data_IF_909947900108
#
_entry.id   IF_909947900108
#
_cell.length_a   1.000
_cell.length_b   1.000
_cell.length_c   1.000
_cell.angle_alpha   90.00
_cell.angle_beta   90.00
_cell.angle_gamma   90.00
#
_symmetry.space_group_name_H-M   'P 1'
#
loop_
_entity.id
_entity.type
_entity.pdbx_description
1 polymer ?
#
# COMPACT_ATOMS: atom_id res chain seq x y z
N UNK A 1 1.05 -14.74 -23.54
CA UNK A 1 0.79 -14.31 -24.48
C UNK A 1 -0.98 -13.98 -24.22
N UNK A 2 -1.89 -14.61 -23.85
CA UNK A 2 -3.20 -14.37 -23.81
C UNK A 2 -4.07 -12.85 -22.82
N UNK A 3 -2.81 -13.41 -21.46
CA UNK A 3 -3.06 -12.68 -20.18
C UNK A 3 -2.42 -11.55 -20.53
N UNK A 4 -1.65 -11.27 -21.56
CA UNK A 4 -0.01 -10.22 -21.52
C UNK A 4 -1.23 -8.81 -22.23
N UNK A 5 -2.02 -9.46 -23.11
CA UNK A 5 -2.61 -8.81 -24.62
C UNK A 5 -4.02 -8.43 -23.80
N UNK A 6 -4.57 -9.19 -22.86
CA UNK A 6 -5.74 -9.00 -21.95
C UNK A 6 -5.24 -7.27 -21.15
N UNK A 7 -4.08 -7.13 -20.38
CA UNK A 7 -3.33 -6.48 -19.49
C UNK A 7 -3.14 -5.29 -20.33
N UNK A 8 -2.63 -5.11 -21.99
CA UNK A 8 -2.34 -4.02 -22.73
C UNK A 8 -3.42 -3.28 -22.49
N UNK A 9 -4.77 -4.45 -23.25
CA UNK A 9 -6.35 -3.84 -23.73
C UNK A 9 -6.49 -3.13 -22.59
N UNK A 10 -6.66 -3.56 -21.79
CA UNK A 10 -7.23 -3.20 -20.33
C UNK A 10 -6.29 -2.02 -20.02
N UNK A 11 -5.46 -1.55 -20.22
CA UNK A 11 -4.44 -0.34 -19.73
C UNK A 11 -4.95 0.53 -20.98
N UNK A 12 -5.18 0.52 -22.25
CA UNK A 12 -5.47 1.51 -23.14
C UNK A 12 -6.57 1.63 -23.31
N UNK A 13 -7.18 0.82 -22.91
CA UNK A 13 -8.66 1.48 -22.52
C UNK A 13 -8.99 2.24 -21.42
N UNK A 14 -8.15 2.58 -20.00
CA UNK A 14 -8.54 3.34 -19.28
C UNK A 14 -7.62 4.73 -19.75
N UNK A 15 -6.50 4.38 -20.55
CA UNK A 15 -6.04 5.76 -21.37
C UNK A 15 -6.35 6.98 -22.01
N UNK A 16 -7.42 5.77 -22.85
CA UNK A 16 -8.23 6.61 -23.89
C UNK A 16 -9.69 7.38 -22.84
N UNK A 17 -9.94 6.90 -21.96
CA UNK A 17 -10.46 8.15 -21.07
C UNK A 17 -9.99 8.59 -19.97
N UNK A 18 -8.86 9.12 -19.71
CA UNK A 18 -8.68 9.88 -18.83
C UNK A 18 -8.98 11.42 -18.37
N UNK A 19 -8.95 11.93 -19.79
CA UNK A 19 -9.92 12.95 -19.99
C UNK A 19 -11.10 13.13 -19.38
N UNK A 20 -11.91 12.11 -18.89
CA UNK A 20 -12.61 12.22 -17.75
C UNK A 20 -12.76 12.24 -15.89
N UNK A 21 -11.71 12.51 -15.88
CA UNK A 21 -11.29 11.98 -14.56
C UNK A 21 -10.12 13.45 -14.53
N UNK A 22 -10.08 14.27 -12.96
CA UNK A 22 -9.05 15.22 -12.49
C UNK A 22 -8.44 14.17 -11.34
N UNK A 23 -7.08 14.44 -11.62
CA UNK A 23 -6.54 14.55 -10.07
C UNK A 23 -5.73 15.47 -10.00
N UNK A 24 -5.54 15.87 -8.31
CA UNK A 24 -5.05 16.54 -7.58
C UNK A 24 -3.70 15.73 -6.83
N UNK A 25 -2.36 16.34 -7.49
CA UNK A 25 -1.76 15.43 -6.76
C UNK A 25 -1.16 15.60 -5.58
N UNK A 26 -1.96 17.14 -5.08
CA UNK A 26 -1.07 17.46 -3.51
C UNK A 26 -1.94 17.31 -2.42
N UNK A 27 -3.40 17.06 -2.72
CA UNK A 27 -4.64 16.34 -1.93
C UNK A 27 -4.73 15.05 -2.14
N UNK A 28 -4.26 14.56 -3.12
CA UNK A 28 -4.60 13.26 -3.70
C UNK A 28 -6.00 13.01 -3.81
N UNK A 29 -6.77 14.07 -4.20
CA UNK A 29 -8.43 13.77 -4.65
C UNK A 29 -8.59 13.44 -6.19
N UNK A 30 -9.34 12.97 -6.32
CA UNK A 30 -9.84 12.81 -8.02
C UNK A 30 -11.34 13.09 -8.13
N UNK A 31 -11.53 13.64 -9.18
CA UNK A 31 -12.60 14.46 -9.26
C UNK A 31 -13.34 14.19 -10.77
N UNK A 32 -14.66 13.87 -10.87
CA UNK A 32 -15.03 14.17 -12.31
C UNK A 32 -14.85 15.10 -13.35
N UNK A 33 -14.64 14.84 -14.35
CA UNK A 33 -14.30 16.14 -14.93
C UNK A 33 -15.24 16.76 -16.25
N UNK A 34 -16.24 15.40 -16.13
CA UNK A 34 -17.18 15.09 -17.32
C UNK A 34 -18.95 14.87 -16.17
N UNK A 35 -19.55 15.16 -16.82
CA UNK A 35 -20.60 14.81 -15.89
C UNK A 35 -21.15 13.47 -16.29
N UNK A 36 -21.85 12.46 -15.29
CA UNK A 36 -21.86 11.30 -15.51
C UNK A 36 -23.78 10.78 -15.16
N UNK A 37 -24.13 9.77 -15.51
CA UNK A 37 -25.00 9.41 -14.90
C UNK A 37 -25.23 9.13 -13.17
N UNK A 38 -26.26 9.65 -12.39
CA UNK A 38 -25.49 9.81 -11.25
C UNK A 38 -24.45 10.25 -10.66
N UNK A 39 -23.67 10.92 -11.47
CA UNK A 39 -22.59 11.96 -10.63
C UNK A 39 -22.45 12.94 -11.36
N UNK A 40 -22.81 14.35 -10.44
CA UNK A 40 -22.13 15.70 -10.80
C UNK A 40 -20.56 15.85 -11.21
N UNK A 41 -20.66 16.80 -11.91
CA UNK A 41 -19.16 17.65 -11.95
C UNK A 41 -18.56 17.59 -11.21
N UNK A 42 -17.17 17.47 -10.57
CA UNK A 42 -16.09 17.97 -9.66
C UNK A 42 -16.95 17.01 -8.29
N UNK A 43 -17.83 15.78 -8.45
CA UNK A 43 -17.85 15.02 -7.38
C UNK A 43 -16.59 14.11 -7.20
N UNK A 44 -16.60 13.70 -6.14
CA UNK A 44 -15.61 13.16 -5.83
C UNK A 44 -15.48 11.79 -6.18
N UNK A 45 -14.33 11.21 -7.22
CA UNK A 45 -14.39 9.83 -7.78
C UNK A 45 -14.22 9.07 -6.90
N UNK A 46 -14.75 7.43 -7.00
CA UNK A 46 -14.36 5.74 -6.98
C UNK A 46 -15.07 5.85 -5.63
N UNK A 47 -14.82 4.74 -5.18
CA UNK A 47 -15.14 4.33 -3.88
C UNK A 47 -13.82 3.35 -3.00
N UNK A 48 -14.06 3.16 -1.44
CA UNK A 48 -13.41 2.55 -0.92
C UNK A 48 -13.72 0.92 -1.11
N UNK A 49 -13.01 -0.22 -1.23
CA UNK A 49 -13.20 -1.42 -1.26
C UNK A 49 -13.09 -2.05 -0.11
N UNK A 50 -12.86 -3.16 0.36
CA UNK A 50 -13.02 -4.21 1.22
C UNK A 50 -11.76 -4.26 1.78
N UNK A 51 -10.45 -4.17 0.72
CA UNK A 51 -9.27 -3.68 1.33
C UNK A 51 -8.76 -2.59 1.79
N UNK A 52 -9.63 -1.52 1.81
CA UNK A 52 -9.50 -0.10 1.82
C UNK A 52 -8.27 0.74 1.04
N UNK A 53 -8.78 0.25 0.04
CA UNK A 53 -8.32 1.47 -1.25
C UNK A 53 -9.18 2.18 -2.23
N UNK A 54 -8.93 2.57 -2.85
CA UNK A 54 -9.99 3.60 -3.37
C UNK A 54 -9.72 3.15 -4.57
N UNK A 55 -11.23 3.02 -5.01
CA UNK A 55 -10.69 2.20 -6.60
C UNK A 55 -11.81 3.80 -7.55
N UNK A 56 -11.07 3.85 -8.69
CA UNK A 56 -11.60 4.80 -9.53
C UNK A 56 -12.17 3.94 -11.24
N UNK A 57 -13.76 4.08 -11.19
CA UNK A 57 -13.92 3.46 -12.44
C UNK A 57 -14.26 4.02 -13.94
N UNK A 58 -13.02 4.40 -14.63
CA UNK A 58 -12.69 4.69 -15.73
C UNK A 58 -13.13 4.00 -16.92
N UNK A 59 -13.91 4.77 -17.35
CA UNK A 59 -15.01 3.93 -18.63
C UNK A 59 -15.84 2.68 -17.80
N UNK A 60 -15.18 1.80 -18.25
CA UNK A 60 -16.10 0.14 -17.74
C UNK A 60 -15.06 -0.45 -16.74
N UNK A 61 -14.22 0.24 -16.68
CA UNK A 61 -12.56 -0.76 -15.99
C UNK A 61 -12.69 0.01 -14.59
N UNK A 62 -12.44 -0.79 -13.56
CA UNK A 62 -12.07 -0.53 -12.50
C UNK A 62 -10.60 -0.43 -11.67
N UNK A 63 -9.89 0.78 -11.34
CA UNK A 63 -8.44 1.21 -11.18
C UNK A 63 -8.30 1.55 -9.76
N UNK A 64 -7.25 1.32 -9.38
CA UNK A 64 -6.90 1.36 -7.58
C UNK A 64 -6.27 3.00 -8.20
N UNK A 65 -6.44 3.71 -7.00
CA UNK A 65 -6.98 5.21 -7.10
C UNK A 65 -4.82 5.59 -7.18
N UNK A 66 -4.35 5.37 -6.20
CA UNK A 66 -2.80 5.36 -6.27
C UNK A 66 -2.08 4.75 -7.69
N UNK A 67 -2.54 3.84 -8.69
CA UNK A 67 -2.20 3.20 -9.61
C UNK A 67 -2.84 4.57 -10.65
N UNK A 68 -4.02 5.43 -10.43
CA UNK A 68 -4.30 5.64 -11.50
C UNK A 68 -3.42 7.69 -11.00
N UNK A 69 -3.27 7.51 -9.92
CA UNK A 69 -2.56 9.01 -9.49
C UNK A 69 -1.32 8.95 -10.36
N UNK A 70 -0.50 8.02 -10.15
CA UNK A 70 1.04 7.62 -11.00
C UNK A 70 0.74 7.56 -12.44
N UNK A 71 -0.23 7.37 -13.06
CA UNK A 71 -0.71 7.05 -14.76
C UNK A 71 -0.88 8.87 -14.95
N UNK A 72 -1.64 9.37 -14.22
CA UNK A 72 -2.06 10.90 -14.22
C UNK A 72 -0.75 11.35 -14.51
N UNK A 73 0.36 11.12 -13.78
CA UNK A 73 1.21 12.33 -12.94
C UNK A 73 2.30 11.78 -13.52
N UNK A 74 2.71 10.53 -13.98
CA UNK A 74 3.96 10.34 -15.08
C UNK A 74 3.78 9.70 -16.79
N UNK A 75 2.32 9.28 -17.10
CA UNK A 75 2.10 9.34 -17.95
C UNK A 75 2.00 7.77 -18.37
N UNK A 76 2.47 6.98 -17.67
CA UNK A 76 2.52 5.63 -17.81
C UNK A 76 2.34 4.98 -16.95
N UNK A 77 2.03 3.65 -16.80
CA UNK A 77 1.43 2.64 -15.98
C UNK A 77 2.85 2.34 -14.88
N UNK A 78 2.90 2.33 -13.50
CA UNK A 78 4.36 2.12 -12.92
C UNK A 78 4.74 0.66 -12.78
N UNK A 79 5.73 0.67 -13.10
CA UNK A 79 6.65 -0.90 -13.29
C UNK A 79 6.88 -1.80 -12.02
N UNK A 80 5.58 -1.81 -11.20
CA UNK A 80 5.92 -2.25 -9.79
C UNK A 80 4.32 -1.69 -9.02
N UNK A 81 4.42 -2.55 -7.41
CA UNK A 81 3.77 -2.29 -7.01
C UNK A 81 4.04 -0.61 -6.44
N UNK A 82 2.99 0.24 -6.22
CA UNK A 82 2.81 1.59 -5.57
C UNK A 82 2.79 1.21 -4.01
N UNK A 83 3.35 1.64 -3.15
CA UNK A 83 3.77 1.73 -2.03
C UNK A 83 3.42 3.02 -1.39
N UNK A 84 2.39 2.98 -0.19
CA UNK A 84 2.15 4.54 0.55
C UNK A 84 3.03 4.72 1.43
N UNK A 85 3.97 5.80 1.57
CA UNK A 85 5.03 6.03 2.54
C UNK A 85 4.50 6.30 3.77
N UNK A 86 3.19 6.75 4.20
CA UNK A 86 2.60 6.61 5.07
C UNK A 86 1.89 5.40 5.88
N UNK A 87 1.32 4.70 4.87
CA UNK A 87 0.89 3.17 5.57
C UNK A 87 -0.67 3.55 5.24
N UNK A 88 -1.35 5.05 5.13
CA UNK A 88 -3.01 5.40 4.72
C UNK A 88 -3.13 4.38 3.12
N UNK A 89 -3.85 3.82 2.76
CA UNK A 89 -4.04 3.37 1.79
C UNK A 89 -5.40 4.73 0.82
N UNK A 90 -6.13 5.35 1.73
CA UNK A 90 -6.67 6.34 1.25
C UNK A 90 -5.92 7.12 1.03
N UNK A 91 -4.69 7.85 1.43
CA UNK A 91 -3.98 9.01 0.69
C UNK A 91 -2.98 8.66 -0.33
N UNK A 92 -3.95 9.02 -1.52
CA UNK A 92 -3.21 9.16 -2.88
C UNK A 92 -2.81 10.21 -3.10
N UNK A 93 -2.42 11.14 -2.51
CA UNK A 93 -1.03 12.34 -2.71
C UNK A 93 0.02 11.64 -3.26
N UNK A 94 0.60 12.63 -4.27
CA UNK A 94 1.52 12.03 -5.13
C UNK A 94 3.07 12.06 -4.63
N UNK A 95 3.27 12.45 -3.46
CA UNK A 95 4.17 13.00 -2.89
C UNK A 95 4.15 11.61 -1.50
N UNK A 96 3.23 11.22 -1.42
CA UNK A 96 3.39 10.26 -0.53
C UNK A 96 3.10 8.54 -1.31
N UNK A 97 3.21 8.26 -2.73
CA UNK A 97 3.33 7.64 -3.33
C UNK A 97 4.38 7.03 -4.01
N UNK A 98 5.18 5.69 -3.99
CA UNK A 98 6.53 5.53 -4.65
C UNK A 98 6.30 4.05 -5.30
N UNK A 99 7.29 3.76 -6.15
CA UNK A 99 7.31 2.41 -6.89
C UNK A 99 8.23 1.62 -6.13
N UNK A 100 8.06 0.71 -5.44
CA UNK A 100 8.82 -0.31 -5.12
C UNK A 100 8.73 -1.49 -5.27
N UNK A 101 10.01 -3.00 -5.27
CA UNK A 101 9.92 -4.07 -5.55
C UNK A 101 8.90 -4.50 -4.39
N UNK A 102 8.66 -5.79 -4.82
CA UNK A 102 7.45 -6.94 -4.65
C UNK A 102 7.71 -7.02 -3.30
N UNK A 103 9.01 -7.65 -2.99
CA UNK A 103 9.44 -8.12 -1.27
C UNK A 103 9.53 -6.92 -0.58
N UNK A 104 10.19 -5.41 -0.94
CA UNK A 104 9.86 -4.46 -0.45
C UNK A 104 8.57 -3.96 0.09
N UNK A 105 7.46 -3.91 -0.35
CA UNK A 105 6.28 -3.50 -0.95
C UNK A 105 5.74 -4.49 0.58
N UNK A 106 5.87 -5.75 0.34
CA UNK A 106 5.48 -7.47 0.95
C UNK A 106 6.16 -6.75 2.71
N UNK A 107 7.25 -6.24 3.05
CA UNK A 107 8.04 -6.26 4.14
C UNK A 107 7.46 -4.75 4.87
N UNK A 108 6.93 -4.06 4.24
CA UNK A 108 6.22 -2.73 4.67
C UNK A 108 5.24 -2.53 5.45
N UNK A 109 4.50 -3.98 5.60
CA UNK A 109 3.32 -3.88 6.44
C UNK A 109 3.62 -3.76 7.96
N UNK A 110 2.65 -2.73 8.51
CA UNK A 110 2.69 -1.97 9.26
C UNK A 110 1.90 -2.83 10.75
N UNK A 111 0.64 -3.61 9.92
CA UNK A 111 0.25 -4.53 11.26
C UNK A 111 0.71 -6.02 11.19
N UNK A 112 0.23 -6.09 12.38
CA UNK A 112 0.85 -7.72 12.74
C UNK A 112 -0.42 -8.39 12.36
N UNK A 113 0.20 -10.11 11.88
CA UNK A 113 -0.71 -10.94 11.13
C UNK A 113 -1.26 -11.26 12.43
N UNK A 114 -3.32 -11.55 11.49
CA UNK A 114 -4.77 -11.55 12.71
C UNK A 114 -4.65 -12.30 13.51
N UNK A 115 -3.91 -13.56 13.16
CA UNK A 115 -3.60 -14.70 14.37
C UNK A 115 -2.40 -14.46 15.49
N UNK A 116 -2.14 -13.16 15.50
CA UNK A 116 -1.21 -12.77 16.84
C UNK A 116 -1.80 -12.47 17.69
N UNK A 117 -2.26 -13.82 18.73
CA UNK A 117 -3.08 -13.27 19.56
C UNK A 117 -2.64 -12.49 21.18
N UNK A 118 -1.23 -13.08 20.98
CA UNK A 118 -0.17 -12.69 22.07
C UNK A 118 -0.51 -11.17 22.48
N UNK A 119 -0.29 -10.22 21.77
CA UNK A 119 -0.62 -8.91 22.01
C UNK A 119 -0.66 -7.79 20.88
N UNK A 120 -0.70 -8.10 19.81
CA UNK A 120 -1.20 -7.50 18.36
C UNK A 120 -0.26 -6.52 17.59
N UNK A 121 1.14 -6.71 18.29
CA UNK A 121 2.45 -5.71 17.71
C UNK A 121 2.56 -6.81 17.15
N UNK A 122 3.26 -5.74 15.78
CA UNK A 122 3.95 -6.77 14.80
C UNK A 122 5.34 -6.70 15.40
N UNK A 123 5.69 -8.33 14.85
CA UNK A 123 7.15 -8.79 15.47
C UNK A 123 7.31 -9.12 16.57
N UNK A 124 5.88 -9.06 17.59
CA UNK A 124 6.45 -9.39 18.81
C UNK A 124 5.95 -10.57 19.25
N UNK A 125 6.01 -11.76 20.10
CA UNK A 125 5.01 -12.95 20.06
C UNK A 125 5.59 -13.44 21.70
N UNK A 126 4.82 -13.85 22.59
CA UNK A 126 4.92 -14.52 23.94
C UNK A 126 5.57 -15.93 23.44
N UNK A 127 6.83 -15.99 24.18
CA UNK A 127 7.54 -17.13 24.07
C UNK A 127 7.09 -18.13 25.73
N UNK A 128 6.40 -18.99 25.46
CA UNK A 128 6.35 -19.60 26.72
C UNK A 128 7.39 -20.77 27.87
N UNK A 129 8.53 -20.83 26.85
CA UNK A 129 9.53 -21.87 27.39
C UNK A 129 10.11 -20.47 28.41
N UNK A 130 10.76 -19.31 27.63
CA UNK A 130 11.00 -18.53 28.47
C UNK A 130 10.69 -17.34 29.88
N UNK A 131 9.14 -17.37 29.81
CA UNK A 131 8.29 -16.54 29.77
C UNK A 131 8.73 -15.14 29.84
N UNK A 132 9.46 -14.84 28.18
CA UNK A 132 8.66 -13.51 28.15
C UNK A 132 8.83 -13.03 26.63
N UNK A 133 8.44 -11.84 26.34
CA UNK A 133 8.41 -11.41 24.57
C UNK A 133 8.86 -11.55 24.12
N UNK A 134 8.95 -12.25 23.07
CA UNK A 134 10.19 -12.65 22.02
C UNK A 134 10.11 -11.44 20.32
N UNK A 135 10.71 -10.55 19.83
CA UNK A 135 11.20 -9.96 19.08
C UNK A 135 12.01 -10.78 18.03
N UNK A 136 11.27 -10.69 16.88
CA UNK A 136 11.94 -11.51 15.54
C UNK A 136 11.08 -10.46 14.12
N UNK A 137 12.29 -10.61 12.91
CA UNK A 137 12.44 -10.33 11.93
C UNK A 137 12.70 -11.07 10.57
N UNK A 138 11.92 -11.01 9.84
CA UNK A 138 13.07 -11.51 8.52
C UNK A 138 13.18 -10.27 7.54
N UNK A 139 14.68 -10.45 7.22
CA UNK A 139 15.00 -9.69 6.52
C UNK A 139 16.11 -9.70 5.60
N UNK A 140 16.31 -10.22 4.59
CA UNK A 140 16.87 -10.53 2.95
C UNK A 140 17.09 -12.07 3.11
N UNK A 141 16.01 -12.56 3.14
CA UNK A 141 15.83 -14.26 3.79
C UNK A 141 16.02 -14.80 4.43
N UNK A 142 16.75 -13.99 5.56
CA UNK A 142 17.30 -14.82 6.71
C UNK A 142 16.47 -13.70 7.99
N UNK A 143 16.23 -14.79 9.04
CA UNK A 143 15.37 -14.82 10.36
C UNK A 143 16.40 -14.20 11.43
N UNK A 144 16.21 -13.01 11.74
CA UNK A 144 16.63 -12.11 12.99
C UNK A 144 16.03 -12.33 14.24
N UNK A 145 16.83 -13.34 15.54
CA UNK A 145 16.29 -13.13 16.47
C UNK A 145 16.53 -11.67 17.24
N UNK A 146 16.32 -11.10 17.66
CA UNK A 146 16.37 -9.44 18.33
C UNK A 146 16.62 -9.26 19.80
N UNK A 147 15.48 -10.54 20.19
CA UNK A 147 15.96 -10.41 22.06
C UNK A 147 14.89 -10.90 22.96
N UNK A 148 14.73 -11.00 23.58
CA UNK A 148 13.82 -11.19 24.79
C UNK A 148 13.37 -10.17 25.71
N UNK A 149 12.35 -9.56 26.30
CA UNK A 149 11.83 -8.32 26.91
C UNK A 149 11.29 -8.79 27.71
N UNK A 150 10.71 -7.90 28.73
CA UNK A 150 9.71 -7.70 29.84
C UNK A 150 8.64 -7.38 29.45
N UNK A 151 8.22 -6.61 28.68
CA UNK A 151 7.01 -6.11 27.68
C UNK A 151 6.70 -6.36 26.87
N UNK A 152 5.99 -6.42 26.13
CA UNK A 152 5.40 -6.57 24.17
C UNK A 152 6.08 -5.00 24.11
N UNK A 153 5.55 -4.09 24.20
CA UNK A 153 6.20 -2.31 23.82
C UNK A 153 7.42 -2.49 23.81
N UNK A 154 8.55 -3.33 24.49
CA UNK A 154 10.33 -2.56 24.62
C UNK A 154 9.99 -4.18 23.15
N UNK A 155 9.89 -4.76 23.13
CA UNK A 155 9.86 -5.83 22.35
C UNK A 155 9.59 -5.39 20.43
N UNK A 156 8.71 -4.56 20.56
CA UNK A 156 8.37 -4.08 19.22
C UNK A 156 9.13 -2.59 19.18
N UNK A 157 9.88 -1.77 20.22
CA UNK A 157 10.69 -0.79 19.94
C UNK A 157 11.90 -1.34 19.39
N UNK A 158 11.91 -2.66 19.92
CA UNK A 158 13.37 -3.46 19.25
C UNK A 158 12.97 -3.88 17.79
N UNK A 159 12.25 -4.36 17.71
CA UNK A 159 11.74 -4.80 16.33
C UNK A 159 11.60 -3.43 15.47
N UNK A 160 11.05 -2.16 15.23
CA UNK A 160 11.14 -1.33 14.71
C UNK A 160 12.46 -0.89 14.63
N UNK A 161 13.25 -0.92 15.31
CA UNK A 161 14.86 -0.03 15.51
C UNK A 161 15.56 -1.33 14.46
N UNK A 162 15.39 -2.11 14.27
CA UNK A 162 16.06 -3.52 13.99
C UNK A 162 15.69 -3.77 12.05
N UNK A 163 14.34 -3.73 11.83
CA UNK A 163 13.77 -3.67 10.68
C UNK A 163 14.17 -1.81 9.72
N UNK A 164 14.35 -0.56 10.87
CA UNK A 164 15.00 0.59 9.73
C UNK A 164 16.36 0.10 9.64
N UNK A 165 17.07 -0.54 10.21
CA UNK A 165 18.59 -0.44 9.93
C UNK A 165 18.93 -2.06 8.97
N UNK A 166 17.65 -3.00 8.96
CA UNK A 166 18.14 -4.49 8.26
C UNK A 166 17.21 -3.51 6.77
N UNK A 167 16.16 -3.53 6.90
CA UNK A 167 15.41 -2.94 5.56
C UNK A 167 14.78 -1.92 4.75
N UNK A 168 16.15 -2.08 3.35
CA UNK A 168 16.06 -1.04 2.26
C UNK A 168 14.47 -0.73 2.25
N UNK A 169 14.39 0.48 2.33
CA UNK A 169 13.09 1.12 1.87
C UNK A 169 11.60 0.76 3.65
N UNK A 170 12.22 0.49 4.53
CA UNK A 170 11.44 0.79 5.14
C UNK A 170 10.57 2.25 5.58
N UNK A 171 9.48 1.91 6.23
CA UNK A 171 8.35 2.86 6.12
C UNK A 171 8.16 3.31 7.84
N UNK A 172 8.19 2.21 8.58
CA UNK A 172 8.07 2.06 9.62
C UNK A 172 8.95 2.31 10.68
#
# INVERSE_FOLDING_TARGET
>A
MQRDANLIDGQAAVMSRLDTISYNPETGLFTWSVARPGCRLGAEAGSVNSDGYRVVKVGKRPVLAHRLAWLISFGAWPNGPIDHINGNRQDNRLSNLRVVDHATNMQNKRQAMSNNKSCGLLGVTWNKQHKRWQSKLMANKKAHHIGYFDCPEAAHAAYVSAKRQLQLGCTI
#
